data_IF_110227050570
#
_entry.id   IF_110227050570
#
_cell.length_a   1.000
_cell.length_b   1.000
_cell.length_c   1.000
_cell.angle_alpha   90.00
_cell.angle_beta   90.00
_cell.angle_gamma   90.00
#
_symmetry.space_group_name_H-M   'P 1'
#
loop_
_entity.id
_entity.type
_entity.pdbx_description
1 polymer ?
#
# COMPACT_ATOMS: atom_id res chain seq x y z
N UNK A 1 -28.34 -12.76 18.92
CA UNK A 1 -27.62 -12.05 20.49
C UNK A 1 -26.53 -13.03 21.12
N UNK A 2 -25.49 -13.03 20.90
CA UNK A 2 -24.69 -14.04 21.23
C UNK A 2 -23.79 -13.02 22.42
N UNK A 3 -24.20 -13.54 23.62
CA UNK A 3 -23.48 -12.80 25.03
C UNK A 3 -21.76 -12.17 25.06
N UNK A 4 -21.62 -11.33 24.95
CA UNK A 4 -20.14 -10.81 24.82
C UNK A 4 -19.21 -10.76 26.21
N UNK A 5 -20.20 -11.33 27.29
CA UNK A 5 -19.59 -11.14 29.18
C UNK A 5 -18.76 -12.67 29.53
N UNK A 6 -18.19 -13.64 28.59
CA UNK A 6 -18.02 -14.50 28.82
C UNK A 6 -16.32 -14.99 28.19
N UNK A 7 -15.51 -14.04 27.47
CA UNK A 7 -14.34 -14.72 27.13
C UNK A 7 -13.28 -14.48 27.78
N UNK A 8 -12.86 -15.24 28.97
CA UNK A 8 -12.07 -15.76 29.75
C UNK A 8 -10.58 -15.32 29.35
N UNK A 9 -10.07 -13.88 29.70
CA UNK A 9 -8.72 -13.47 29.00
C UNK A 9 -7.52 -13.94 29.45
N UNK A 10 -7.62 -14.67 30.96
CA UNK A 10 -6.88 -15.46 31.10
C UNK A 10 -6.34 -16.46 30.67
N UNK A 11 -7.16 -17.35 29.78
CA UNK A 11 -7.13 -18.73 29.31
C UNK A 11 -6.37 -18.24 27.51
N UNK A 12 -6.16 -17.20 27.23
CA UNK A 12 -5.33 -16.77 25.68
C UNK A 12 -4.28 -17.13 26.62
N UNK A 13 -3.52 -18.24 25.05
CA UNK A 13 -2.15 -18.57 25.35
C UNK A 13 -1.60 -17.09 25.96
N UNK A 14 -0.37 -17.10 27.18
CA UNK A 14 0.25 -15.97 27.38
C UNK A 14 1.35 -16.07 26.80
N UNK A 15 1.67 -14.70 26.22
CA UNK A 15 2.95 -14.02 25.44
C UNK A 15 4.07 -13.91 25.98
N UNK A 16 4.39 -15.35 26.63
CA UNK A 16 5.98 -15.50 27.52
C UNK A 16 6.70 -16.66 26.35
N UNK A 17 5.75 -17.55 25.70
CA UNK A 17 6.23 -18.44 24.88
C UNK A 17 6.13 -18.29 23.53
N UNK A 18 6.43 -17.36 22.61
CA UNK A 18 7.44 -16.48 21.64
C UNK A 18 8.67 -16.48 21.67
N UNK A 19 9.29 -17.28 20.81
CA UNK A 19 11.03 -17.72 20.77
C UNK A 19 11.37 -16.24 20.73
N UNK A 20 11.77 -15.23 21.39
CA UNK A 20 12.29 -14.16 21.00
C UNK A 20 13.56 -14.07 19.64
N UNK A 21 13.36 -14.49 18.94
CA UNK A 21 14.11 -14.90 17.47
C UNK A 21 13.58 -13.98 16.43
N UNK A 22 14.19 -12.50 16.43
CA UNK A 22 14.48 -12.13 15.76
C UNK A 22 14.62 -13.16 14.37
N UNK A 23 14.17 -13.05 13.72
CA UNK A 23 14.44 -14.20 12.48
C UNK A 23 14.13 -13.17 11.10
N UNK A 24 14.09 -11.91 11.56
CA UNK A 24 14.46 -10.53 10.64
C UNK A 24 16.00 -10.32 10.37
N UNK A 25 16.46 -10.39 9.44
CA UNK A 25 18.24 -10.26 9.24
C UNK A 25 18.34 -9.26 10.33
N UNK A 26 17.69 -7.86 10.08
CA UNK A 26 17.96 -6.44 10.90
C UNK A 26 16.55 -6.27 11.31
N UNK A 27 16.24 -6.06 12.33
CA UNK A 27 14.86 -5.04 12.58
C UNK A 27 14.99 -3.97 13.22
N UNK A 28 15.01 -2.83 12.01
CA UNK A 28 15.40 -1.27 12.71
C UNK A 28 14.31 -1.06 13.85
N UNK A 29 14.77 0.38 14.71
CA UNK A 29 14.28 0.39 16.07
C UNK A 29 13.26 1.30 15.27
N UNK A 30 12.96 2.16 14.56
CA UNK A 30 11.71 2.74 14.09
C UNK A 30 10.55 1.98 13.32
N UNK A 31 11.19 0.50 13.09
CA UNK A 31 10.29 -1.03 12.43
C UNK A 31 9.40 -1.27 13.51
N UNK A 32 9.75 -1.57 14.60
CA UNK A 32 8.61 -1.65 15.59
C UNK A 32 7.33 -0.89 16.23
N UNK A 33 6.51 -1.73 16.01
CA UNK A 33 5.09 -1.11 16.61
C UNK A 33 4.68 -1.60 18.06
N UNK A 34 4.64 -0.62 19.00
CA UNK A 34 4.69 -0.18 20.23
C UNK A 34 3.53 -1.02 20.81
N UNK A 35 2.16 -0.88 19.93
CA UNK A 35 1.24 -1.33 20.22
C UNK A 35 0.24 -1.82 19.04
N UNK A 36 0.44 -3.07 18.81
CA UNK A 36 -0.23 -3.60 17.45
C UNK A 36 -1.63 -3.72 17.70
N UNK A 37 -1.71 -3.79 18.60
CA UNK A 37 -3.39 -4.33 19.06
C UNK A 37 -4.41 -2.97 18.73
N UNK A 38 -3.74 -1.79 19.83
CA UNK A 38 -4.48 -0.50 19.32
C UNK A 38 -4.39 -0.07 17.93
N UNK A 39 -3.56 -0.30 17.05
CA UNK A 39 -3.35 -0.12 15.60
C UNK A 39 -4.68 -0.57 14.94
N UNK A 40 -4.58 -2.13 14.99
CA UNK A 40 -5.53 -3.30 14.80
C UNK A 40 -6.74 -2.78 14.85
N UNK A 41 -7.04 -2.24 16.71
CA UNK A 41 -8.33 -1.71 16.82
C UNK A 41 -8.47 -0.51 16.03
N UNK A 42 -7.75 0.54 15.80
CA UNK A 42 -8.19 2.21 15.04
C UNK A 42 -8.37 1.77 13.59
N UNK A 43 -7.54 0.70 12.75
CA UNK A 43 -8.34 0.38 11.32
C UNK A 43 -9.27 -0.01 11.31
N UNK A 44 -9.52 -0.99 12.01
CA UNK A 44 -11.16 -1.76 12.15
C UNK A 44 -11.99 -0.99 12.46
N UNK A 45 -11.95 0.36 13.32
CA UNK A 45 -13.11 0.96 13.87
C UNK A 45 -13.22 1.97 12.69
N UNK A 46 -11.77 2.88 12.06
CA UNK A 46 -11.90 3.56 11.47
C UNK A 46 -11.55 2.84 9.71
N UNK A 47 -11.98 1.86 9.70
CA UNK A 47 -11.95 1.52 8.23
C UNK A 47 -12.94 2.23 6.90
N UNK A 48 -14.12 2.56 7.27
CA UNK A 48 -14.93 3.26 6.86
C UNK A 48 -14.47 4.64 6.10
N UNK A 49 -13.70 5.63 6.84
CA UNK A 49 -13.06 7.28 6.33
C UNK A 49 -12.11 6.58 4.74
N UNK A 50 -11.96 5.29 4.56
CA UNK A 50 -11.48 5.15 2.93
C UNK A 50 -12.46 5.07 1.88
N UNK A 51 -14.22 5.58 2.45
CA UNK A 51 -14.94 5.61 1.32
C UNK A 51 -14.97 7.25 1.26
N UNK A 52 -15.10 7.57 2.81
CA UNK A 52 -15.38 9.29 2.92
C UNK A 52 -14.00 9.90 1.80
N UNK A 53 -12.80 9.41 2.25
CA UNK A 53 -11.61 10.08 1.41
C UNK A 53 -11.84 10.05 0.09
N UNK A 54 -12.48 8.46 -1.01
CA UNK A 54 -12.47 8.13 -1.82
C UNK A 54 -13.57 8.87 -2.39
N UNK A 55 -14.82 9.30 -1.72
CA UNK A 55 -15.82 10.21 -2.17
C UNK A 55 -15.20 11.53 -2.16
N UNK A 56 -14.54 12.05 -1.52
CA UNK A 56 -14.12 13.32 -1.69
C UNK A 56 -12.72 13.55 -2.17
N UNK A 57 -12.18 12.41 -2.57
CA UNK A 57 -11.10 12.57 -3.71
C UNK A 57 -11.52 12.59 -4.97
N UNK A 58 -12.82 12.02 -5.68
CA UNK A 58 -13.26 11.80 -7.02
C UNK A 58 -13.85 13.85 -6.93
N UNK A 59 -14.92 14.03 -6.02
CA UNK A 59 -15.03 15.45 -6.16
C UNK A 59 -13.85 16.14 -6.22
N UNK A 60 -12.85 16.68 -5.34
CA UNK A 60 -11.63 17.37 -5.65
C UNK A 60 -11.26 17.21 -7.30
N UNK A 61 -10.93 16.01 -7.62
CA UNK A 61 -10.47 15.62 -9.15
C UNK A 61 -11.46 16.52 -9.91
N UNK A 62 -13.04 15.86 -9.99
CA UNK A 62 -13.86 16.81 -10.48
C UNK A 62 -13.23 18.26 -10.45
N UNK A 63 -13.50 19.06 -9.20
CA UNK A 63 -13.24 20.43 -9.40
C UNK A 63 -11.97 21.16 -9.49
N UNK A 64 -11.25 20.13 -9.63
CA UNK A 64 -9.97 20.80 -10.20
C UNK A 64 -9.57 20.26 -11.44
N UNK A 65 -10.21 19.43 -11.89
CA UNK A 65 -10.36 19.34 -13.18
C UNK A 65 -11.66 21.02 -14.10
N UNK A 66 -12.49 21.06 -13.45
CA UNK A 66 -13.07 22.48 -13.58
C UNK A 66 -12.29 23.46 -13.97
N UNK A 67 -11.56 23.97 -13.08
CA UNK A 67 -10.59 24.90 -12.62
C UNK A 67 -9.69 24.81 -13.70
N UNK A 68 -9.01 23.78 -13.99
CA UNK A 68 -7.63 23.67 -14.90
C UNK A 68 -8.26 23.57 -16.49
N UNK A 69 -9.97 23.58 -16.54
CA UNK A 69 -10.41 24.36 -18.03
C UNK A 69 -9.86 25.50 -18.59
N UNK A 70 -10.03 26.20 -17.57
CA UNK A 70 -9.84 27.38 -17.71
C UNK A 70 -8.52 28.55 -17.79
N UNK A 71 -7.51 27.35 -17.28
CA UNK A 71 -5.73 27.39 -16.97
C UNK A 71 -4.72 26.94 -18.41
N UNK A 72 -4.09 27.28 -18.36
CA UNK A 72 -2.63 26.34 -19.13
C UNK A 72 -1.96 25.18 -18.35
N UNK A 73 -1.64 24.16 -19.03
CA UNK A 73 -1.02 23.07 -18.37
C UNK A 73 0.34 23.31 -17.61
N UNK A 74 0.34 23.09 -16.00
CA UNK A 74 1.68 23.41 -15.66
C UNK A 74 2.97 22.36 -15.85
N UNK A 75 3.84 22.98 -15.84
CA UNK A 75 5.14 22.39 -16.53
C UNK A 75 5.96 21.67 -15.20
N UNK A 76 5.29 20.59 -14.43
CA UNK A 76 5.47 19.73 -13.42
C UNK A 76 6.82 18.52 -13.38
N UNK A 77 7.91 18.94 -14.19
CA UNK A 77 8.80 18.49 -14.09
C UNK A 77 9.79 17.91 -13.24
N UNK A 78 10.38 18.79 -12.19
CA UNK A 78 10.90 18.35 -11.58
C UNK A 78 10.10 17.68 -9.98
N UNK A 79 8.90 18.32 -9.66
CA UNK A 79 8.06 17.87 -8.71
C UNK A 79 7.70 16.24 -9.42
N UNK A 80 7.55 15.84 -10.88
CA UNK A 80 6.99 14.71 -10.62
C UNK A 80 8.07 13.85 -10.55
N UNK A 81 9.34 14.23 -10.99
CA UNK A 81 10.50 13.74 -10.69
C UNK A 81 10.53 12.86 -9.45
N UNK A 82 10.94 13.95 -8.22
CA UNK A 82 11.16 13.90 -7.19
C UNK A 82 10.27 12.71 -6.36
N UNK A 83 8.31 13.05 -6.85
CA UNK A 83 7.75 12.02 -6.42
C UNK A 83 7.46 11.00 -7.12
N UNK A 84 8.16 10.29 -7.84
CA UNK A 84 7.91 9.57 -8.98
C UNK A 84 9.31 8.95 -7.67
N UNK A 85 10.49 8.99 -7.46
CA UNK A 85 11.47 8.67 -6.93
C UNK A 85 11.41 8.41 -5.84
N UNK A 86 10.59 9.41 -5.22
CA UNK A 86 10.47 8.94 -3.67
C UNK A 86 9.68 8.14 -3.58
N UNK A 87 8.63 7.53 -4.11
CA UNK A 87 7.53 6.34 -4.36
C UNK A 87 8.25 4.86 -4.49
N UNK A 88 9.68 5.15 -5.52
CA UNK A 88 10.09 4.19 -6.02
C UNK A 88 11.38 3.36 -5.11
N UNK A 89 11.89 4.50 -4.32
CA UNK A 89 12.61 4.07 -2.88
C UNK A 89 12.01 3.28 -2.23
N UNK A 90 10.74 4.10 -1.90
CA UNK A 90 9.43 4.00 -0.45
C UNK A 90 8.87 2.68 -0.77
N UNK A 91 8.94 1.98 -2.55
CA UNK A 91 8.49 0.69 -2.56
C UNK A 91 8.84 -0.34 -3.01
N UNK A 92 10.78 0.05 -3.08
CA UNK A 92 11.97 -0.79 -3.21
C UNK A 92 11.95 -1.36 -1.57
N UNK A 93 12.22 -0.59 -0.32
CA UNK A 93 12.38 -0.86 0.71
C UNK A 93 11.05 -1.29 1.03
N UNK A 94 9.97 -1.18 1.41
CA UNK A 94 8.72 -1.64 1.18
C UNK A 94 8.79 -3.80 1.06
N UNK A 95 9.02 -3.33 -0.48
CA UNK A 95 9.27 -5.03 -0.94
C UNK A 95 10.32 -5.76 -0.73
N UNK A 96 11.47 -5.46 0.28
CA UNK A 96 12.74 -6.11 0.45
C UNK A 96 12.18 -6.82 1.64
N UNK A 97 11.26 -5.69 2.85
CA UNK A 97 10.68 -6.09 4.20
C UNK A 97 9.32 -7.14 3.73
N UNK A 98 8.82 -6.95 2.91
CA UNK A 98 7.45 -7.64 2.98
C UNK A 98 7.71 -8.95 1.95
N UNK A 99 8.91 -9.03 1.35
CA UNK A 99 8.84 -10.50 0.52
C UNK A 99 9.77 -11.40 2.22
N UNK A 100 11.28 -10.78 2.54
CA UNK A 100 11.54 -11.71 3.59
C UNK A 100 10.62 -11.95 4.60
N UNK A 101 9.23 -11.63 5.13
CA UNK A 101 8.42 -12.72 5.56
C UNK A 101 7.55 -13.59 4.45
N UNK A 102 7.60 -13.44 3.47
CA UNK A 102 6.55 -14.35 2.39
C UNK A 102 7.18 -15.37 2.14
N UNK A 103 8.84 -15.02 2.12
CA UNK A 103 9.61 -16.02 1.79
C UNK A 103 9.80 -16.79 3.26
N UNK A 104 10.00 -16.27 4.69
CA UNK A 104 10.19 -17.30 5.86
C UNK A 104 8.39 -17.47 5.57
N UNK A 105 7.56 -17.52 5.62
CA UNK A 105 5.94 -18.19 5.79
C UNK A 105 6.25 -19.18 5.22
N UNK A 106 6.57 -19.02 3.56
CA UNK A 106 6.18 -19.82 2.49
C UNK A 106 7.29 -21.34 3.00
N UNK A 107 8.61 -20.97 3.29
CA UNK A 107 9.83 -21.96 3.35
C UNK A 107 9.86 -22.70 4.89
N UNK A 108 9.38 -21.90 5.68
CA UNK A 108 10.05 -22.47 7.42
C UNK A 108 7.62 -22.75 7.84
N UNK A 109 6.73 -22.28 7.74
CA UNK A 109 5.51 -22.38 8.27
C UNK A 109 4.76 -23.15 7.20
N UNK A 110 5.15 -23.33 6.17
CA UNK A 110 4.37 -23.95 5.02
C UNK A 110 3.17 -23.43 4.38
N UNK A 111 2.47 -23.65 3.22
CA UNK A 111 2.27 -23.21 2.37
C UNK A 111 0.62 -22.94 3.25
N UNK A 112 0.16 -24.14 3.71
CA UNK A 112 -1.21 -23.74 4.40
C UNK A 112 -1.19 -22.81 5.36
N UNK A 113 -0.06 -22.62 6.36
CA UNK A 113 0.16 -21.26 7.41
C UNK A 113 0.10 -20.24 6.57
N UNK A 114 0.94 -19.98 5.44
CA UNK A 114 1.22 -18.72 4.25
C UNK A 114 -0.49 -17.90 4.25
N UNK A 115 -1.07 -19.02 3.64
CA UNK A 115 -2.38 -18.94 3.14
C UNK A 115 -3.66 -18.56 3.98
N UNK A 116 -3.53 -19.24 4.96
CA UNK A 116 -4.59 -19.43 6.04
C UNK A 116 -4.60 -18.16 7.42
N UNK A 117 -3.37 -18.07 7.46
CA UNK A 117 -2.33 -16.89 8.49
C UNK A 117 -2.30 -15.27 8.43
N UNK A 118 -2.56 -14.64 8.62
CA UNK A 118 -2.16 -13.34 8.62
C UNK A 118 -0.93 -12.75 9.04
N UNK A 119 -0.10 -12.11 8.64
CA UNK A 119 1.03 -11.45 8.83
C UNK A 119 1.27 -11.27 10.36
N UNK A 120 2.41 -11.64 11.34
CA UNK A 120 2.82 -11.07 12.60
C UNK A 120 2.67 -9.99 12.96
N UNK A 121 1.87 -9.69 14.04
CA UNK A 121 1.50 -7.95 14.25
C UNK A 121 2.72 -7.69 14.78
N UNK A 122 3.59 -8.35 15.58
CA UNK A 122 4.86 -7.78 15.88
C UNK A 122 6.21 -7.84 14.87
N UNK A 123 5.61 -8.42 13.80
CA UNK A 123 6.75 -8.42 12.83
C UNK A 123 7.09 -7.14 12.01
N UNK A 124 8.19 -7.63 11.54
CA UNK A 124 8.87 -5.46 10.27
C UNK A 124 7.70 -5.75 9.49
N UNK A 125 6.96 -6.73 8.93
CA UNK A 125 5.87 -6.89 7.70
C UNK A 125 4.71 -6.28 8.21
N UNK A 126 4.08 -6.04 9.42
CA UNK A 126 3.21 -5.60 9.93
C UNK A 126 3.37 -4.37 10.14
N UNK A 127 4.85 -3.52 10.49
CA UNK A 127 4.72 -1.89 10.30
C UNK A 127 4.70 -1.61 8.55
N UNK A 128 5.53 -2.63 7.69
CA UNK A 128 5.62 -2.22 6.31
C UNK A 128 3.93 -2.00 5.66
N UNK A 129 2.98 -2.84 6.31
CA UNK A 129 1.83 -3.36 6.13
C UNK A 129 0.96 -1.81 6.07
N UNK A 130 1.30 -1.29 7.86
CA UNK A 130 0.33 0.09 7.64
C UNK A 130 0.98 0.63 7.17
N UNK A 131 2.27 1.15 6.15
CA UNK A 131 3.07 1.71 5.60
C UNK A 131 2.21 1.75 4.45
N UNK A 132 1.94 0.60 3.67
CA UNK A 132 1.06 0.31 2.73
C UNK A 132 0.16 0.88 2.24
N UNK A 133 -1.08 0.49 3.48
CA UNK A 133 -2.14 1.41 3.62
C UNK A 133 -1.80 3.00 3.34
N UNK A 134 -0.95 3.53 3.95
CA UNK A 134 -0.64 4.97 4.08
C UNK A 134 -0.66 5.17 2.50
N UNK A 135 0.24 4.46 2.25
CA UNK A 135 0.76 4.77 0.48
C UNK A 135 -0.39 4.97 -0.37
N UNK A 136 -1.23 4.01 -0.07
CA UNK A 136 -2.54 4.28 -1.06
C UNK A 136 -3.22 5.17 -1.29
N UNK A 137 -3.55 6.13 0.21
CA UNK A 137 -3.77 7.56 -0.28
C UNK A 137 -2.78 8.06 -0.81
N UNK A 138 -1.47 8.33 0.09
CA UNK A 138 -0.09 9.40 -1.08
C UNK A 138 -0.66 9.01 -2.64
N UNK A 139 -0.69 7.83 -2.88
CA UNK A 139 -0.66 7.72 -4.61
C UNK A 139 -1.92 8.07 -4.77
N UNK A 140 -3.05 8.94 -4.43
CA UNK A 140 -4.18 9.77 -5.00
C UNK A 140 -3.30 10.73 -5.33
N UNK A 141 -2.35 11.15 -5.19
CA UNK A 141 -1.41 12.16 -5.39
C UNK A 141 -1.05 12.10 -7.43
N UNK A 142 -0.65 11.07 -7.42
CA UNK A 142 -0.88 10.96 -9.30
C UNK A 142 -1.95 11.06 -9.90
N UNK A 143 -3.08 11.69 -9.83
CA UNK A 143 -4.18 12.04 -10.40
C UNK A 143 -4.46 13.80 -10.24
N UNK A 144 -3.93 14.11 -9.35
CA UNK A 144 -3.73 15.81 -9.05
C UNK A 144 -2.61 15.79 -10.02
N UNK A 145 -1.09 15.28 -10.23
CA UNK A 145 -0.28 16.05 -11.31
C UNK A 145 -1.33 15.66 -12.88
N UNK A 146 -1.63 13.97 -13.01
CA UNK A 146 -2.49 14.28 -14.77
C UNK A 146 -3.34 15.24 -14.72
N UNK A 147 -3.82 15.82 -13.78
CA UNK A 147 -4.73 16.99 -14.02
C UNK A 147 -4.18 18.22 -13.67
N UNK A 148 -3.71 18.53 -13.31
CA UNK A 148 -2.47 20.05 -13.10
C UNK A 148 -1.88 19.98 -14.50
N UNK A 149 -1.32 18.69 -15.09
CA UNK A 149 -0.44 18.43 -16.37
C UNK A 149 -1.70 18.74 -17.78
N UNK A 150 -3.05 18.58 -17.72
CA UNK A 150 -3.87 18.68 -18.27
C UNK A 150 -3.82 17.27 -19.57
N UNK A 151 -3.85 16.07 -18.59
CA UNK A 151 -2.97 14.79 -19.75
C UNK A 151 -4.82 14.34 -19.51
N UNK A 152 -5.38 13.68 -20.24
CA UNK A 152 -6.50 12.99 -20.37
C UNK A 152 -6.65 11.50 -18.77
N UNK A 153 -7.26 12.11 -18.37
CA UNK A 153 -7.56 11.14 -17.11
C UNK A 153 -8.40 9.90 -17.51
N UNK A 154 -8.05 8.63 -17.56
CA UNK A 154 -8.75 7.91 -18.07
C UNK A 154 -9.72 7.23 -16.97
N UNK A 155 -10.80 6.67 -16.64
CA UNK A 155 -11.70 6.27 -15.83
C UNK A 155 -11.22 4.94 -15.23
N UNK A 156 -10.61 4.43 -16.10
CA UNK A 156 -10.23 3.20 -15.23
C UNK A 156 -8.56 3.36 -13.99
N UNK A 157 -8.18 4.51 -14.17
CA UNK A 157 -7.15 4.45 -13.36
C UNK A 157 -8.15 5.51 -11.93
N UNK A 158 -8.60 6.73 -12.70
CA UNK A 158 -9.95 6.95 -10.88
C UNK A 158 -10.62 5.61 -10.40
N UNK A 159 -10.99 4.78 -11.27
CA UNK A 159 -11.59 3.60 -10.48
C UNK A 159 -10.79 2.78 -9.53
N UNK A 160 -9.85 2.47 -10.18
CA UNK A 160 -8.39 1.49 -9.55
C UNK A 160 -7.98 2.18 -8.62
N UNK A 161 -7.83 3.20 -8.19
CA UNK A 161 -6.95 4.33 -7.01
C UNK A 161 -8.24 4.40 -6.33
N UNK A 162 -9.81 4.52 -6.06
CA UNK A 162 -10.73 4.58 -5.67
C UNK A 162 -10.58 2.84 -4.59
N UNK A 163 -10.85 1.81 -5.50
CA UNK A 163 -11.18 0.22 -5.12
C UNK A 163 -9.60 -0.08 -4.47
N UNK A 164 -8.70 -0.18 -4.84
CA UNK A 164 -7.39 -0.30 -4.14
C UNK A 164 -7.27 0.07 -2.75
N UNK A 165 -7.43 1.90 -2.33
CA UNK A 165 -7.50 2.57 -1.15
C UNK A 165 -8.74 1.46 -0.18
N UNK A 166 -9.93 1.55 -0.52
CA UNK A 166 -10.80 0.97 0.23
C UNK A 166 -10.81 -0.12 0.33
N UNK A 167 -10.31 -1.06 -0.88
CA UNK A 167 -10.09 -2.74 -0.23
C UNK A 167 -8.64 -2.82 0.41
N UNK A 168 -7.60 -2.40 0.26
CA UNK A 168 -6.45 -2.27 0.99
C UNK A 168 -6.55 -2.07 2.77
N UNK A 169 -7.59 -1.07 3.08
CA UNK A 169 -8.04 -0.80 4.76
C UNK A 169 -9.00 -1.36 4.64
N UNK A 170 -9.87 -1.70 4.31
CA UNK A 170 -10.80 -3.28 4.46
C UNK A 170 -10.25 -5.12 4.85
N UNK A 171 -9.39 -5.05 3.74
CA UNK A 171 -8.45 -5.81 3.84
C UNK A 171 -7.71 -6.03 5.20
N UNK A 172 -6.87 -4.74 5.56
CA UNK A 172 -6.39 -4.61 6.84
C UNK A 172 -7.11 -4.84 8.17
N UNK A 173 -8.34 -4.08 8.31
CA UNK A 173 -9.37 -4.73 9.22
C UNK A 173 -9.72 -5.91 9.10
N UNK A 174 -10.22 -6.77 8.06
CA UNK A 174 -10.45 -7.98 8.27
C UNK A 174 -9.46 -9.06 8.65
N UNK A 175 -8.26 -7.98 8.55
CA UNK A 175 -6.92 -9.25 8.98
C UNK A 175 -6.60 -10.45 7.33
N UNK A 176 -7.12 -10.17 6.54
CA UNK A 176 -7.06 -10.70 5.20
C UNK A 176 -5.47 -11.81 4.89
N UNK A 177 -5.39 -12.70 5.16
CA UNK A 177 -4.39 -14.01 5.00
C UNK A 177 -3.92 -13.92 3.76
N UNK A 178 -4.06 -13.82 2.80
CA UNK A 178 -3.60 -13.16 1.14
C UNK A 178 -3.48 -12.10 0.78
N UNK A 179 -3.21 -11.02 2.13
CA UNK A 179 -3.05 -9.85 2.27
C UNK A 179 -1.55 -9.46 1.95
N UNK A 180 -0.89 -10.50 2.45
CA UNK A 180 0.57 -10.65 2.76
C UNK A 180 1.59 -10.86 1.33
N UNK A 181 0.98 -11.96 0.29
CA UNK A 181 1.11 -12.11 -0.80
C UNK A 181 1.12 -10.25 -1.53
N UNK A 182 -0.31 -10.11 -1.56
CA UNK A 182 -0.48 -8.91 -2.32
C UNK A 182 -0.09 -7.56 -1.98
N UNK A 183 0.66 -7.07 -0.67
CA UNK A 183 1.09 -6.74 -0.30
C UNK A 183 2.51 -6.84 -0.99
N UNK A 184 3.01 -7.14 -1.05
CA UNK A 184 4.71 -8.04 -1.38
C UNK A 184 4.90 -7.54 -3.14
N UNK A 185 3.61 -8.17 -3.90
CA UNK A 185 3.61 -8.25 -5.18
C UNK A 185 3.39 -6.77 -5.63
N UNK A 186 2.60 -6.47 -4.74
CA UNK A 186 2.27 -4.73 -5.26
C UNK A 186 3.18 -3.77 -5.04
N UNK A 187 4.12 -3.84 -3.79
CA UNK A 187 5.80 -3.32 -3.60
C UNK A 187 6.09 -3.39 -4.91
N UNK A 188 6.68 -5.06 -5.28
CA UNK A 188 7.55 -4.90 -6.44
C UNK A 188 6.94 -3.93 -8.03
N UNK A 189 5.42 -4.34 -8.24
CA UNK A 189 4.95 -3.61 -9.59
C UNK A 189 5.38 -1.78 -9.39
N UNK A 190 4.71 -1.20 -7.56
CA UNK A 190 5.04 0.13 -7.70
C UNK A 190 6.61 0.88 -8.00
N UNK A 191 7.12 -0.38 -7.59
CA UNK A 191 8.55 -0.33 -7.55
C UNK A 191 9.47 0.08 -8.91
N UNK A 192 8.65 -0.97 -9.66
CA UNK A 192 9.04 -0.77 -11.51
C UNK A 192 8.78 0.36 -11.82
N UNK A 193 7.31 0.17 -11.69
CA UNK A 193 6.32 1.18 -12.17
C UNK A 193 6.71 2.81 -11.97
N UNK A 194 7.11 3.71 -10.84
CA UNK A 194 7.32 4.21 -10.46
C UNK A 194 9.10 4.60 -10.87
N UNK A 195 9.99 3.52 -10.74
CA UNK A 195 11.07 3.57 -11.43
C UNK A 195 11.28 4.29 -12.92
N UNK A 196 10.00 3.63 -13.30
CA UNK A 196 10.45 3.71 -15.01
C UNK A 196 9.65 5.32 -15.22
N UNK A 197 8.34 5.96 -14.72
CA UNK A 197 8.16 7.19 -14.60
C UNK A 197 9.25 8.45 -13.84
N UNK A 198 9.90 7.98 -13.00
CA UNK A 198 11.27 8.72 -12.68
C UNK A 198 12.00 8.91 -13.99
N UNK A 199 12.05 7.72 -14.96
CA UNK A 199 12.76 7.77 -15.93
C UNK A 199 12.86 8.49 -17.10
N UNK A 200 10.91 8.23 -17.27
CA UNK A 200 10.62 9.10 -18.32
C UNK A 200 10.48 10.51 -18.40
N UNK A 201 10.55 10.79 -16.57
CA UNK A 201 10.37 12.32 -16.57
C UNK A 201 11.67 12.81 -16.41
N UNK A 202 12.83 11.95 -16.56
CA UNK A 202 14.09 12.54 -17.14
C UNK A 202 14.61 12.90 -18.69
N UNK A 203 13.59 12.19 -19.42
CA UNK A 203 13.53 13.16 -20.91
C UNK A 203 14.09 11.67 -21.70
N UNK A 204 14.40 10.91 -20.77
CA UNK A 204 14.69 9.28 -22.17
C UNK A 204 13.53 8.73 -22.59
N UNK A 205 13.83 8.49 -23.61
CA UNK A 205 12.08 7.70 -24.13
C UNK A 205 12.06 6.08 -23.89
N UNK A 206 11.60 5.36 -23.36
CA UNK A 206 11.76 3.85 -22.90
C UNK A 206 11.47 3.21 -24.76
N UNK A 207 11.66 1.90 -24.21
CA UNK A 207 11.15 1.45 -25.33
C UNK A 207 10.13 0.81 -25.55
N UNK A 208 9.08 0.15 -27.05
CA UNK A 208 7.96 0.17 -27.22
C UNK A 208 7.73 -1.42 -26.16
N UNK A 209 8.60 -2.01 -25.36
CA UNK A 209 8.29 -3.04 -25.20
C UNK A 209 8.08 -3.02 -23.17
N UNK A 210 8.62 -1.94 -22.70
CA UNK A 210 8.82 -1.16 -21.43
C UNK A 210 7.59 -0.30 -21.36
N UNK A 211 6.65 0.19 -22.47
CA UNK A 211 5.50 0.71 -22.84
C UNK A 211 4.23 -0.48 -22.57
N UNK A 212 4.30 -1.43 -23.26
CA UNK A 212 3.58 -2.54 -23.32
C UNK A 212 3.43 -3.50 -22.10
N UNK A 213 4.41 -3.66 -21.42
CA UNK A 213 4.83 -4.15 -19.86
C UNK A 213 4.19 -3.10 -18.79
N UNK A 214 4.42 -2.13 -19.13
CA UNK A 214 3.80 -1.14 -18.50
C UNK A 214 2.06 -1.29 -18.00
N UNK A 215 1.26 -1.30 -19.17
CA UNK A 215 0.40 -1.43 -19.58
C UNK A 215 -0.29 -2.66 -19.13
N UNK A 216 0.32 -3.67 -19.01
CA UNK A 216 0.08 -5.09 -18.50
C UNK A 216 -0.12 -4.96 -16.92
N UNK A 217 0.60 -4.37 -16.38
CA UNK A 217 0.95 -4.35 -15.01
C UNK A 217 0.31 -2.65 -14.38
N UNK A 218 -0.34 -2.54 -15.57
CA UNK A 218 -1.82 -1.26 -15.13
C UNK A 218 -2.62 -1.81 -14.86
N UNK A 219 -2.98 -2.86 -15.27
CA UNK A 219 -4.36 -4.15 -15.61
C UNK A 219 -4.69 -4.82 -14.43
#
# INVERSE_FOLDING_TARGET
LVDKSKVDLKNLPTIENYPSNNHFRFALSFERIDDPVAYTLFVQKYWYHSITISIFYFLSVKFLQRIMSNREPFQLKRPLLLWNTFLAIFSFFGFIRTVEDVIYSLYYLGIFHSLCYTINPYGVAAFWALLFAISKVVELGDTYFIVLKKKPLTFLHCYHHIVVLIGTIHGGAAHSAHGRFFIAMNYFVHCIMYSYFAYTSYGWRPSRFTFFAYNLLLQ
#
